data_IF_720143854118
#
_entry.id   IF_720143854118
#
_cell.length_a   1.000
_cell.length_b   1.000
_cell.length_c   1.000
_cell.angle_alpha   90.00
_cell.angle_beta   90.00
_cell.angle_gamma   90.00
#
_symmetry.space_group_name_H-M   'P 1'
#
loop_
_entity.id
_entity.type
_entity.pdbx_description
1 polymer ?
#
# COMPACT_ATOMS: atom_id res chain seq x y z
N UNK A 1 -20.98 -52.59 -29.80
CA UNK A 1 -20.81 -52.22 -28.22
C UNK A 1 -18.91 -51.89 -27.99
N UNK A 2 -18.31 -51.31 -27.95
CA UNK A 2 -18.51 -49.72 -27.08
C UNK A 2 -17.28 -49.63 -27.79
N UNK A 3 -17.05 -48.15 -28.47
CA UNK A 3 -15.40 -47.82 -28.22
C UNK A 3 -16.16 -46.82 -26.80
N UNK A 4 -14.62 -46.41 -26.12
CA UNK A 4 -14.83 -45.82 -24.96
C UNK A 4 -14.27 -44.44 -24.71
N UNK A 5 -15.40 -43.81 -25.18
CA UNK A 5 -15.60 -42.17 -25.59
C UNK A 5 -15.55 -41.54 -23.30
N UNK A 6 -14.62 -41.26 -23.39
CA UNK A 6 -14.86 -40.30 -21.66
C UNK A 6 -13.24 -39.76 -20.78
N UNK A 7 -12.70 -40.46 -21.36
CA UNK A 7 -10.93 -39.91 -20.35
C UNK A 7 -10.77 -38.75 -20.72
N UNK A 8 -10.65 -38.23 -22.05
CA UNK A 8 -10.24 -36.58 -22.68
C UNK A 8 -11.05 -35.64 -22.29
N UNK A 9 -12.48 -35.88 -21.62
CA UNK A 9 -13.32 -34.57 -21.20
C UNK A 9 -12.87 -34.31 -20.51
N UNK A 10 -12.29 -34.99 -19.28
CA UNK A 10 -12.04 -34.21 -17.72
C UNK A 10 -10.79 -33.10 -17.93
N UNK A 11 -10.29 -33.35 -18.53
CA UNK A 11 -8.20 -32.78 -18.70
C UNK A 11 -8.83 -31.34 -19.26
N UNK A 12 -10.21 -31.16 -20.65
CA UNK A 12 -9.87 -30.04 -21.00
C UNK A 12 -10.51 -28.88 -20.80
N UNK A 13 -11.63 -29.47 -19.40
CA UNK A 13 -12.27 -28.64 -18.55
C UNK A 13 -11.29 -27.89 -17.13
N UNK A 14 -10.40 -28.83 -16.79
CA UNK A 14 -9.21 -28.40 -15.84
C UNK A 14 -8.58 -27.39 -16.39
N UNK A 15 -8.19 -27.46 -17.55
CA UNK A 15 -7.38 -25.98 -17.84
C UNK A 15 -7.59 -24.82 -18.72
N UNK A 16 -9.10 -24.57 -18.82
CA UNK A 16 -9.76 -23.91 -18.85
C UNK A 16 -9.99 -22.60 -18.12
N UNK A 17 -10.07 -23.23 -16.75
CA UNK A 17 -10.11 -22.68 -15.56
C UNK A 17 -8.99 -21.93 -14.80
N UNK A 18 -7.78 -22.88 -15.21
CA UNK A 18 -6.54 -22.23 -14.98
C UNK A 18 -6.08 -20.93 -15.65
N UNK A 19 -6.70 -20.23 -16.99
CA UNK A 19 -6.47 -19.49 -17.81
C UNK A 19 -6.68 -18.14 -16.96
N UNK A 20 -7.76 -17.80 -16.46
CA UNK A 20 -8.17 -16.66 -15.99
C UNK A 20 -7.18 -15.96 -14.67
N UNK A 21 -6.47 -15.78 -15.04
CA UNK A 21 -4.80 -15.79 -13.93
C UNK A 21 -4.83 -14.16 -14.64
N UNK A 22 -5.75 -12.96 -14.36
CA UNK A 22 -6.22 -11.55 -14.94
C UNK A 22 -5.14 -10.79 -14.33
N UNK A 23 -3.72 -10.28 -15.39
CA UNK A 23 -2.86 -9.52 -14.79
C UNK A 23 -3.87 -8.52 -14.83
N UNK A 24 -3.44 -7.93 -13.28
CA UNK A 24 -4.15 -6.51 -12.82
C UNK A 24 -3.10 -5.59 -13.53
N UNK A 25 -3.50 -4.24 -14.35
CA UNK A 25 -2.90 -3.75 -14.24
C UNK A 25 -3.01 -2.41 -13.31
N UNK A 26 -1.85 -2.26 -12.97
CA UNK A 26 -1.48 -1.57 -11.88
C UNK A 26 -1.25 0.01 -12.60
N UNK A 27 -1.35 1.54 -12.33
CA UNK A 27 -0.87 2.72 -12.50
C UNK A 27 0.67 2.63 -12.04
N UNK A 28 1.68 2.56 -12.72
CA UNK A 28 2.87 3.20 -12.56
C UNK A 28 3.28 4.68 -12.11
N UNK A 29 2.10 5.34 -11.67
CA UNK A 29 2.64 6.52 -11.24
C UNK A 29 2.38 7.10 -9.85
N UNK A 30 1.97 6.21 -8.86
CA UNK A 30 1.31 6.35 -7.26
C UNK A 30 -0.27 6.94 -7.53
N UNK A 31 -0.39 7.08 -6.05
CA UNK A 31 -2.15 7.77 -5.81
C UNK A 31 -1.82 9.44 -6.20
N UNK A 32 -2.82 9.78 -6.73
CA UNK A 32 -2.86 11.50 -7.14
C UNK A 32 -3.16 12.13 -5.62
N UNK A 33 -3.00 13.76 -5.83
CA UNK A 33 -3.69 13.64 -4.44
C UNK A 33 -5.27 14.14 -4.18
N UNK A 34 -5.86 13.56 -5.15
CA UNK A 34 -7.69 13.66 -4.40
C UNK A 34 -7.55 12.47 -3.47
N UNK A 35 -6.96 11.57 -3.63
CA UNK A 35 -7.05 10.27 -2.95
C UNK A 35 -6.81 10.60 -1.66
N UNK A 36 -6.57 11.57 -1.25
CA UNK A 36 -6.57 12.21 0.24
C UNK A 36 -7.95 12.61 0.71
N UNK A 37 -8.96 13.21 0.46
CA UNK A 37 -9.80 13.95 0.14
C UNK A 37 -10.89 12.92 0.06
N UNK A 38 -10.75 11.61 -0.15
CA UNK A 38 -12.16 10.54 -0.83
C UNK A 38 -13.01 10.11 0.55
N UNK A 39 -14.04 10.00 0.00
CA UNK A 39 -15.06 9.59 0.92
C UNK A 39 -14.82 8.03 1.87
N UNK A 40 -13.60 7.54 1.25
CA UNK A 40 -13.13 6.43 1.54
C UNK A 40 -11.62 6.78 2.21
N UNK A 41 -11.14 6.56 3.66
CA UNK A 41 -9.96 7.21 3.95
C UNK A 41 -8.91 5.74 3.52
N UNK A 42 -8.10 6.42 2.77
CA UNK A 42 -6.65 5.48 2.35
C UNK A 42 -7.55 4.75 1.52
N UNK A 43 -8.82 4.39 1.08
CA UNK A 43 -8.94 2.95 0.25
C UNK A 43 -9.13 3.84 -1.50
N UNK A 44 -8.13 2.69 -2.31
CA UNK A 44 -8.07 3.30 -3.70
C UNK A 44 -9.34 3.12 -4.44
N UNK A 45 -9.61 3.70 -5.14
CA UNK A 45 -10.87 3.52 -5.88
C UNK A 45 -11.14 2.64 -6.71
N UNK A 46 -10.79 1.63 -6.33
CA UNK A 46 -10.71 0.34 -7.56
C UNK A 46 -12.03 -0.55 -7.28
N UNK A 47 -13.07 0.36 -7.69
CA UNK A 47 -14.23 -0.67 -7.65
C UNK A 47 -14.67 -1.25 -6.17
N UNK A 48 -15.08 -2.43 -6.45
CA UNK A 48 -15.74 -3.17 -5.19
C UNK A 48 -15.03 -3.99 -4.40
N UNK A 49 -13.53 -3.65 -4.56
CA UNK A 49 -12.43 -3.67 -4.10
C UNK A 49 -12.35 -3.46 -2.43
N UNK A 50 -11.99 -4.26 -1.07
CA UNK A 50 -12.31 -3.60 0.17
C UNK A 50 -11.10 -4.12 0.34
N UNK A 51 -10.84 -2.80 1.55
CA UNK A 51 -9.25 -3.26 2.70
C UNK A 51 -9.51 -4.43 3.09
N UNK A 52 -8.48 -5.71 2.98
CA UNK A 52 -8.30 -6.83 3.98
C UNK A 52 -8.33 -6.59 5.34
N UNK A 53 -8.54 -7.38 6.41
CA UNK A 53 -8.45 -6.80 7.61
C UNK A 53 -6.84 -7.23 8.30
N UNK A 54 -6.03 -6.06 9.38
CA UNK A 54 -5.22 -6.20 9.48
C UNK A 54 -4.56 -7.65 10.10
N UNK A 55 -5.39 -8.81 10.41
CA UNK A 55 -5.29 -10.27 10.87
C UNK A 55 -4.90 -10.96 9.55
N UNK A 56 -4.97 -10.07 8.70
CA UNK A 56 -4.73 -11.17 7.40
C UNK A 56 -3.77 -10.39 6.18
N UNK A 57 -3.48 -9.07 6.65
CA UNK A 57 -2.66 -8.25 5.55
C UNK A 57 -0.91 -9.15 5.58
N UNK A 58 -0.86 -9.21 4.33
CA UNK A 58 0.11 -10.33 3.89
C UNK A 58 1.76 -9.23 4.14
N UNK A 59 1.56 -8.13 4.33
CA UNK A 59 2.67 -6.96 4.48
C UNK A 59 2.89 -6.12 5.80
N UNK A 60 3.71 -5.87 5.99
CA UNK A 60 4.00 -5.22 7.55
C UNK A 60 4.62 -4.17 7.49
N UNK A 61 3.96 -2.79 8.11
CA UNK A 61 4.17 -1.57 8.32
C UNK A 61 4.71 -1.74 9.44
N UNK A 62 6.07 -0.86 9.86
CA UNK A 62 7.06 -0.90 11.28
C UNK A 62 7.01 0.61 10.82
N UNK A 63 7.37 0.95 12.07
CA UNK A 63 8.44 2.35 12.21
C UNK A 63 8.84 2.47 13.39
N UNK A 64 10.38 3.38 13.56
CA UNK A 64 11.44 3.37 14.24
C UNK A 64 10.83 4.38 16.00
N UNK A 65 9.65 4.13 16.00
CA UNK A 65 9.11 4.79 17.12
C UNK A 65 7.64 5.75 16.51
N UNK A 66 6.89 6.22 17.56
CA UNK A 66 5.01 7.06 17.35
C UNK A 66 5.55 8.40 18.17
N UNK A 67 6.65 8.06 19.47
CA UNK A 67 6.54 9.55 19.66
C UNK A 67 7.23 10.61 19.13
N UNK A 68 6.74 11.80 18.46
CA UNK A 68 8.09 12.88 18.46
C UNK A 68 7.81 13.95 18.83
N UNK A 69 8.80 14.89 18.85
CA UNK A 69 9.11 16.25 19.04
C UNK A 69 9.59 17.26 17.87
N UNK A 70 9.64 18.38 17.64
CA UNK A 70 10.06 19.21 16.62
C UNK A 70 10.73 18.55 15.63
N UNK A 71 10.92 18.94 15.05
CA UNK A 71 11.48 17.77 13.46
C UNK A 71 12.32 16.89 13.82
N UNK A 72 11.46 16.19 14.71
CA UNK A 72 12.38 14.69 15.05
C UNK A 72 11.96 14.01 13.58
N UNK A 73 13.09 13.40 12.78
CA UNK A 73 12.60 11.77 12.25
C UNK A 73 13.13 10.52 12.54
N UNK A 74 11.14 10.04 11.73
CA UNK A 74 11.24 8.81 11.98
C UNK A 74 11.32 7.97 10.81
N UNK A 75 11.93 6.76 11.05
CA UNK A 75 11.76 5.78 9.59
C UNK A 75 10.30 4.78 9.79
N UNK A 76 10.15 4.57 8.54
CA UNK A 76 8.77 3.45 8.27
C UNK A 76 8.89 2.71 6.99
N UNK A 77 8.84 1.58 7.42
CA UNK A 77 9.05 0.41 6.38
C UNK A 77 8.08 -0.15 6.05
N UNK A 78 7.50 -0.41 5.01
CA UNK A 78 6.89 -1.68 4.11
C UNK A 78 7.70 -3.03 4.05
N UNK A 79 6.99 -4.25 4.86
CA UNK A 79 8.11 -5.24 4.22
C UNK A 79 6.88 -6.13 4.00
N UNK A 80 7.02 -7.19 2.59
CA UNK A 80 5.93 -7.94 1.65
C UNK A 80 6.21 -9.58 2.70
N UNK A 81 7.36 -9.94 3.75
CA UNK A 81 7.45 -11.20 3.78
C UNK A 81 7.78 -11.88 3.14
N UNK A 82 6.94 -12.70 2.43
CA UNK A 82 7.14 -13.59 1.70
C UNK A 82 7.08 -13.61 -0.26
N UNK A 83 6.01 -12.00 0.20
CA UNK A 83 5.58 -11.73 -1.18
C UNK A 83 6.21 -10.13 -1.59
N UNK A 84 6.32 -10.10 -3.04
CA UNK A 84 6.12 -8.25 -3.35
C UNK A 84 5.27 -7.78 -3.05
N UNK A 85 4.87 -6.30 -3.19
CA UNK A 85 3.96 -5.31 -3.61
C UNK A 85 4.93 -4.01 -4.44
N UNK A 86 3.86 -3.88 -5.60
CA UNK A 86 4.40 -2.99 -6.55
C UNK A 86 3.83 -1.87 -5.98
N UNK A 87 2.95 -1.33 -5.04
CA UNK A 87 2.05 0.46 -4.85
C UNK A 87 2.23 0.21 -3.75
N UNK A 88 1.80 1.38 -2.99
CA UNK A 88 2.00 1.74 -1.90
C UNK A 88 1.49 3.07 -1.82
N UNK A 89 0.52 3.67 -0.60
CA UNK A 89 0.39 4.90 -0.52
C UNK A 89 0.20 5.13 1.51
N UNK A 90 0.50 5.87 2.07
CA UNK A 90 1.78 5.78 3.30
C UNK A 90 0.74 7.38 4.17
N UNK A 91 0.28 7.17 4.92
CA UNK A 91 -0.35 8.77 5.64
C UNK A 91 0.16 8.84 6.98
N UNK A 92 0.69 10.11 7.53
CA UNK A 92 0.97 10.31 8.58
C UNK A 92 -0.21 11.47 9.39
N UNK A 93 -0.51 10.39 10.84
CA UNK A 93 -1.55 11.26 11.38
C UNK A 93 -1.15 11.81 12.82
N UNK A 94 -1.68 13.02 13.04
CA UNK A 94 -1.69 12.55 14.76
C UNK A 94 -2.84 11.88 15.81
N UNK A 95 -1.87 11.17 16.47
CA UNK A 95 -2.71 10.37 17.40
C UNK A 95 -3.49 10.55 17.58
N UNK A 96 -3.96 11.87 18.03
CA UNK A 96 -5.18 12.33 19.16
C UNK A 96 -6.08 13.25 18.32
N UNK A 97 -5.77 14.25 17.04
CA UNK A 97 -6.61 15.25 16.67
C UNK A 97 -6.73 14.12 15.32
N UNK A 98 -6.14 12.96 14.63
CA UNK A 98 -6.36 12.81 13.54
C UNK A 98 -5.90 13.37 12.27
N UNK A 99 -5.18 14.88 12.58
CA UNK A 99 -4.59 15.55 11.36
C UNK A 99 -3.86 15.09 10.91
N UNK A 100 -3.48 15.28 9.63
CA UNK A 100 -2.34 15.25 8.74
C UNK A 100 -1.50 16.25 9.13
N UNK A 101 -0.30 15.67 9.40
CA UNK A 101 1.17 15.79 10.08
C UNK A 101 2.65 15.78 9.54
N UNK A 102 3.00 16.53 9.78
CA UNK A 102 4.71 16.65 9.23
C UNK A 102 4.59 16.16 7.38
N UNK A 103 6.15 15.76 7.23
CA UNK A 103 6.10 15.86 5.59
C UNK A 103 7.41 14.37 5.68
N UNK A 104 7.04 13.83 4.33
CA UNK A 104 8.33 12.82 3.80
C UNK A 104 9.21 13.41 2.49
N UNK A 105 10.60 12.87 2.80
CA UNK A 105 11.39 13.20 2.53
C UNK A 105 11.17 12.24 0.86
N UNK A 106 10.96 13.07 0.07
CA UNK A 106 10.90 12.23 -1.01
C UNK A 106 12.62 11.40 -1.70
N UNK A 107 12.43 10.35 -1.92
CA UNK A 107 13.18 9.16 -2.11
C UNK A 107 12.74 8.59 -3.45
N UNK A 108 13.96 8.19 -4.32
CA UNK A 108 13.74 7.49 -5.51
C UNK A 108 12.61 6.43 -5.97
N UNK A 109 12.47 6.83 -6.79
CA UNK A 109 10.67 5.63 -6.85
C UNK A 109 9.76 5.89 -6.05
N UNK A 110 9.68 6.96 -5.24
CA UNK A 110 8.58 7.78 -4.20
C UNK A 110 7.99 9.15 -4.93
N UNK A 111 6.68 9.02 -4.75
CA UNK A 111 6.35 10.55 -4.89
C UNK A 111 5.59 11.08 -3.43
N UNK A 112 5.99 11.99 -2.79
CA UNK A 112 5.40 13.12 -2.13
C UNK A 112 3.76 13.30 -2.58
N UNK A 113 3.24 13.26 -1.17
CA UNK A 113 1.80 14.30 -1.58
C UNK A 113 1.62 15.22 -0.28
N UNK A 114 2.57 16.66 -0.04
CA UNK A 114 2.62 17.23 0.84
C UNK A 114 1.05 18.26 2.05
N UNK A 115 0.02 17.93 0.75
CA UNK A 115 -0.77 18.53 1.03
C UNK A 115 -2.22 17.60 2.24
N UNK A 116 -1.62 16.54 2.16
CA UNK A 116 -2.27 15.70 3.07
C UNK A 116 -1.04 14.40 3.91
N UNK A 117 -0.01 15.22 4.40
CA UNK A 117 1.40 14.47 4.74
C UNK A 117 1.19 12.57 4.42
N UNK A 118 1.46 12.61 3.21
CA UNK A 118 1.75 11.32 2.39
C UNK A 118 2.84 11.03 1.62
N UNK A 119 3.52 9.93 0.90
CA UNK A 119 4.16 9.30 0.41
C UNK A 119 3.31 8.42 -0.19
N UNK A 120 3.62 8.41 -1.99
CA UNK A 120 3.32 6.49 -2.41
C UNK A 120 4.63 6.20 -3.40
N UNK A 121 4.54 5.21 -4.39
CA UNK A 121 4.97 4.78 -5.40
C UNK A 121 5.80 5.61 -6.39
N UNK A 122 6.37 5.72 -7.29
CA UNK A 122 6.62 6.22 -8.54
C UNK A 122 6.88 5.61 -9.88
N UNK A 123 7.05 4.33 -9.32
CA UNK A 123 6.86 2.87 -10.51
C UNK A 123 6.20 2.08 -9.88
N UNK A 124 6.11 0.60 -10.92
CA UNK A 124 5.23 -0.16 -10.91
C UNK A 124 6.09 -1.98 -10.41
N UNK A 125 7.67 -1.19 -10.18
CA UNK A 125 8.29 -2.19 -9.75
C UNK A 125 8.29 -3.06 -8.87
N UNK A 126 8.58 -4.81 -8.79
CA UNK A 126 8.33 -5.21 -7.72
C UNK A 126 9.08 -4.82 -6.19
N UNK A 127 8.85 -4.78 -5.17
CA UNK A 127 9.31 -4.24 -4.12
C UNK A 127 9.18 -5.25 -2.81
N UNK A 128 10.24 -5.95 -2.31
CA UNK A 128 10.22 -6.73 -0.78
C UNK A 128 10.27 -6.14 -0.02
N UNK A 129 10.42 -4.74 -0.01
CA UNK A 129 10.63 -3.95 1.22
C UNK A 129 10.85 -2.38 0.80
N UNK A 130 10.02 -1.23 1.44
CA UNK A 130 10.65 -0.16 0.62
C UNK A 130 10.62 0.51 2.42
N UNK A 131 11.17 1.85 2.60
CA UNK A 131 11.50 2.34 3.55
C UNK A 131 11.89 3.67 2.90
N UNK A 132 10.99 4.70 4.05
CA UNK A 132 10.58 6.04 4.64
C UNK A 132 11.10 6.57 5.59
N UNK A 133 11.14 8.45 5.10
CA UNK A 133 11.51 8.62 6.26
C UNK A 133 10.60 10.31 6.74
N UNK A 134 9.90 9.64 7.56
CA UNK A 134 8.76 10.96 8.15
C UNK A 134 9.52 12.12 8.88
N UNK A 135 9.50 13.31 8.68
CA UNK A 135 9.72 14.53 9.77
C UNK A 135 8.82 15.39 10.26
N UNK A 136 8.51 15.28 11.85
CA UNK A 136 7.78 15.68 12.69
C UNK A 136 7.50 17.41 12.14
N UNK A 137 6.59 18.11 12.38
CA UNK A 137 6.43 19.52 12.41
C UNK A 137 7.64 19.86 13.38
N UNK A 138 7.75 21.50 13.13
CA UNK A 138 8.74 21.91 14.11
C UNK A 138 8.37 22.66 14.86
N UNK A 139 7.30 22.87 15.14
CA UNK A 139 6.45 23.55 16.33
C UNK A 139 5.71 22.81 16.92
N UNK A 140 5.29 21.58 17.28
CA UNK A 140 5.03 20.54 18.26
C UNK A 140 5.43 19.11 18.38
N UNK A 141 4.90 18.85 19.04
CA UNK A 141 5.16 17.27 19.84
C UNK A 141 4.02 16.48 20.25
N UNK A 142 4.03 14.67 19.95
CA UNK A 142 2.89 14.20 20.14
C UNK A 142 3.19 12.81 19.74
N UNK A 143 1.97 12.18 19.47
CA UNK A 143 2.34 10.96 18.94
C UNK A 143 1.90 10.99 17.09
N UNK A 144 2.19 10.14 16.42
CA UNK A 144 2.15 10.01 15.26
C UNK A 144 1.58 8.63 14.97
N UNK A 145 0.66 8.26 14.18
CA UNK A 145 0.88 6.70 13.33
C UNK A 145 0.50 6.88 12.22
N UNK A 146 0.83 5.93 11.38
CA UNK A 146 1.03 5.89 9.72
C UNK A 146 0.01 4.90 9.35
N UNK A 147 -0.77 4.93 8.13
CA UNK A 147 -1.71 3.87 7.87
C UNK A 147 -1.44 4.38 6.02
#
# INVERSE_FOLDING_TARGET
MHCPVGRYCGLAVIGCWLAFLSATQAFPDGAPADTCVKSRTNEPNHGAARSQSQASLPYQVTASGNAYGPGTQIQVTIHGHQDVFRGFFLQARDAQTNEWIGSWYETLNTKTIPECSSVTHADNRDKEQATFVWQAPKDRQGQVYFT
#
